data_IF_787630098807
#
_entry.id   IF_787630098807
#
_cell.length_a   1.000
_cell.length_b   1.000
_cell.length_c   1.000
_cell.angle_alpha   90.00
_cell.angle_beta   90.00
_cell.angle_gamma   90.00
#
_symmetry.space_group_name_H-M   'P 1'
#
loop_
_entity.id
_entity.type
_entity.pdbx_description
1 polymer ?
#
# COMPACT_ATOMS: atom_id res chain seq x y z
N UNK A 1 8.98 13.74 13.95
CA UNK A 1 8.10 12.90 13.84
C UNK A 1 8.12 12.64 12.47
N UNK A 2 8.34 11.22 12.19
CA UNK A 2 7.96 10.35 10.45
C UNK A 2 6.24 10.01 10.76
N UNK A 3 5.80 10.85 9.61
CA UNK A 3 4.79 10.03 9.01
C UNK A 3 4.63 9.29 7.87
N UNK A 4 3.85 8.27 7.98
CA UNK A 4 4.26 6.98 7.47
C UNK A 4 2.74 6.34 6.56
N UNK A 5 2.81 6.13 5.60
CA UNK A 5 1.81 5.63 4.67
C UNK A 5 2.17 3.99 4.24
N UNK A 6 1.40 3.17 4.92
CA UNK A 6 1.83 1.75 4.58
C UNK A 6 0.93 1.02 3.94
N UNK A 7 1.58 0.65 2.83
CA UNK A 7 0.10 -0.25 1.73
C UNK A 7 0.14 -1.72 2.45
N UNK A 8 -1.11 -2.13 2.23
CA UNK A 8 -1.05 -3.59 2.70
C UNK A 8 -1.13 -3.77 3.84
N UNK A 9 -1.93 -2.95 4.48
CA UNK A 9 -1.84 -2.71 5.87
C UNK A 9 -3.11 -3.26 6.61
N UNK A 10 -3.44 -4.49 6.08
CA UNK A 10 -4.60 -5.80 6.41
C UNK A 10 -4.37 -6.67 6.32
N UNK A 11 -2.75 -6.88 5.47
CA UNK A 11 -1.73 -7.88 5.37
C UNK A 11 -1.45 -8.80 6.53
N UNK A 12 -1.21 -9.63 6.34
CA UNK A 12 0.11 -10.40 8.04
C UNK A 12 0.75 -9.68 8.48
N UNK A 13 1.45 -9.40 7.48
CA UNK A 13 2.98 -8.61 7.99
C UNK A 13 2.55 -6.65 8.44
N UNK A 14 1.32 -6.36 7.39
CA UNK A 14 0.52 -5.09 7.58
C UNK A 14 -0.01 -4.91 8.73
N UNK A 15 -0.98 -5.63 9.05
CA UNK A 15 -1.22 -5.55 10.57
C UNK A 15 -0.51 -5.05 11.32
N UNK A 16 0.65 -6.18 11.94
CA UNK A 16 1.38 -6.09 12.82
C UNK A 16 2.61 -4.94 12.88
N UNK A 17 3.21 -4.45 11.51
CA UNK A 17 3.78 -3.15 11.11
C UNK A 17 2.95 -1.77 11.56
N UNK A 18 1.48 -1.51 10.87
CA UNK A 18 1.09 -1.08 11.81
C UNK A 18 0.64 -0.75 13.51
N UNK A 19 0.85 -1.75 13.54
CA UNK A 19 -0.06 -1.82 15.38
C UNK A 19 1.31 -1.51 15.79
N UNK A 20 2.78 -1.45 15.48
CA UNK A 20 3.94 -1.67 15.95
C UNK A 20 4.40 0.08 15.45
N UNK A 21 4.19 0.62 14.83
CA UNK A 21 4.35 1.80 14.21
C UNK A 21 3.64 2.57 15.05
N UNK A 22 2.41 2.47 15.34
CA UNK A 22 1.48 3.85 16.11
C UNK A 22 2.10 3.37 17.08
N UNK A 23 2.76 2.94 18.30
CA UNK A 23 2.87 2.76 19.49
C UNK A 23 4.31 3.08 19.35
N UNK A 24 5.51 3.21 18.50
CA UNK A 24 6.29 3.38 18.87
C UNK A 24 7.05 5.03 17.92
N UNK A 25 6.29 5.52 17.08
CA UNK A 25 6.87 6.80 16.26
C UNK A 25 5.53 8.41 17.05
N UNK A 26 6.39 8.87 17.36
CA UNK A 26 5.34 10.63 17.51
C UNK A 26 4.61 10.81 16.33
N UNK A 27 5.09 9.98 14.97
CA UNK A 27 4.23 10.63 13.63
C UNK A 27 2.98 9.76 13.40
N UNK A 28 2.15 10.15 12.73
CA UNK A 28 0.87 9.66 12.23
C UNK A 28 1.58 8.61 11.52
N UNK A 29 0.22 7.11 11.30
CA UNK A 29 0.43 6.15 10.69
C UNK A 29 -0.94 5.82 9.76
N UNK A 30 -0.83 6.04 8.49
CA UNK A 30 -1.59 5.49 7.75
C UNK A 30 -1.59 4.26 7.15
N UNK A 31 -2.62 3.65 7.44
CA UNK A 31 -2.52 1.59 7.02
C UNK A 31 -3.68 2.01 5.79
N UNK A 32 -3.02 1.42 4.58
CA UNK A 32 -4.28 1.38 3.21
C UNK A 32 -4.32 -0.21 2.96
N UNK A 33 -5.71 -0.91 2.93
CA UNK A 33 -5.84 -1.34 2.27
C UNK A 33 -6.95 -1.38 0.80
N UNK A 34 -7.26 -2.40 0.25
CA UNK A 34 -8.27 -2.19 -0.89
C UNK A 34 -9.51 -1.86 -0.29
N UNK A 35 -9.61 -1.35 0.46
CA UNK A 35 -11.20 -0.90 0.78
C UNK A 35 -10.60 0.55 0.56
N UNK A 36 -9.85 1.04 1.39
CA UNK A 36 -9.18 2.51 1.26
C UNK A 36 -9.01 2.86 -0.24
N UNK A 37 -8.46 2.32 -1.02
CA UNK A 37 -8.47 2.71 -2.61
C UNK A 37 -7.73 1.00 -3.46
N UNK A 38 -8.17 0.41 -4.39
CA UNK A 38 -7.67 -0.48 -5.32
C UNK A 38 -6.37 0.21 -6.18
N UNK A 39 -5.12 -0.41 -5.67
CA UNK A 39 -3.68 0.49 -5.87
C UNK A 39 -3.52 -0.24 -7.79
N UNK A 40 -4.56 -1.08 -7.74
CA UNK A 40 -4.58 -1.19 -9.34
C UNK A 40 -5.04 -0.27 -10.41
N UNK A 41 -6.15 0.46 -9.84
CA UNK A 41 -7.06 1.47 -10.12
C UNK A 41 -6.36 2.57 -10.34
N UNK A 42 -5.38 2.75 -11.03
CA UNK A 42 -4.30 4.13 -10.72
C UNK A 42 -5.39 4.97 -10.89
N UNK A 43 -6.53 5.82 -11.43
CA UNK A 43 -7.15 7.26 -11.30
C UNK A 43 -7.53 7.43 -10.05
N UNK A 44 -7.90 6.08 -9.53
CA UNK A 44 -8.69 6.20 -7.97
C UNK A 44 -7.18 6.81 -7.23
N UNK A 45 -6.04 6.11 -7.07
CA UNK A 45 -4.75 6.09 -6.26
C UNK A 45 -4.70 7.78 -6.76
N UNK A 46 -4.23 8.04 -7.95
CA UNK A 46 -3.66 9.65 -7.89
C UNK A 46 -4.55 10.57 -7.22
N UNK A 47 -6.08 10.42 -7.24
CA UNK A 47 -7.02 11.53 -7.22
C UNK A 47 -6.97 11.50 -5.47
N UNK A 48 -6.63 9.92 -4.92
CA UNK A 48 -6.54 10.13 -3.59
C UNK A 48 -5.48 10.72 -2.27
N UNK A 49 -4.23 10.64 -3.79
CA UNK A 49 -2.37 11.12 -3.32
C UNK A 49 -2.96 12.58 -3.23
N UNK A 50 -3.98 13.15 -4.63
CA UNK A 50 -3.95 14.58 -4.71
C UNK A 50 -4.94 15.04 -3.37
N UNK A 51 -5.68 13.92 -2.94
CA UNK A 51 -6.14 14.90 -1.78
C UNK A 51 -5.49 14.56 -0.42
N UNK A 52 -4.71 13.63 -0.28
CA UNK A 52 -3.66 13.51 1.23
C UNK A 52 -2.96 14.86 0.96
N UNK A 53 -2.05 14.89 -0.03
CA UNK A 53 -1.40 15.78 -0.04
C UNK A 53 -1.56 17.33 0.57
N UNK A 54 -2.95 17.59 0.86
CA UNK A 54 -3.52 18.59 1.48
C UNK A 54 -3.55 18.98 3.05
N UNK A 55 -3.45 17.47 3.37
CA UNK A 55 -4.17 16.88 5.13
C UNK A 55 -2.67 16.35 5.22
N UNK A 56 -1.36 15.94 4.86
CA UNK A 56 -0.65 14.94 5.39
C UNK A 56 0.62 15.22 4.61
N UNK A 57 1.77 15.15 5.14
CA UNK A 57 3.01 15.38 4.87
C UNK A 57 3.43 14.18 5.32
N UNK A 58 3.88 12.99 3.88
CA UNK A 58 4.37 11.90 4.35
C UNK A 58 6.06 11.92 3.75
N UNK A 59 6.29 11.41 4.53
CA UNK A 59 7.81 11.25 5.00
C UNK A 59 8.52 10.16 4.20
N UNK A 60 7.62 8.76 4.30
CA UNK A 60 8.14 7.08 4.13
C UNK A 60 6.31 6.49 3.87
N UNK A 61 6.65 6.07 1.83
CA UNK A 61 5.76 4.79 2.56
C UNK A 61 6.75 3.46 2.61
N UNK A 62 5.98 2.65 2.94
CA UNK A 62 6.27 1.38 3.03
C UNK A 62 5.21 0.80 2.39
N UNK A 63 5.97 -0.12 1.48
CA UNK A 63 4.49 -0.81 0.37
C UNK A 63 4.38 -2.44 0.58
N UNK A 64 3.32 -2.63 1.51
CA UNK A 64 3.43 -4.37 1.51
C UNK A 64 2.50 -5.12 0.61
N UNK A 65 2.14 -3.98 -0.07
CA UNK A 65 0.16 -4.90 -1.36
C UNK A 65 0.66 -5.72 -2.33
N UNK A 66 0.31 -6.95 -1.90
CA UNK A 66 0.69 -8.10 -2.77
C UNK A 66 -0.31 -8.69 -3.61
N UNK A 67 -0.33 -9.11 -4.87
CA UNK A 67 -1.29 -10.12 -4.74
C UNK A 67 -0.62 -11.87 -4.31
N UNK A 68 -0.54 -12.07 -3.56
CA UNK A 68 0.08 -12.92 -3.38
C UNK A 68 -0.93 -13.97 -2.68
N UNK A 69 -1.11 -15.60 -3.13
CA UNK A 69 -1.65 -16.43 -2.36
C UNK A 69 -1.30 -17.88 -2.46
N UNK A 70 -1.88 -18.45 -1.32
CA UNK A 70 -0.81 -19.35 -0.94
C UNK A 70 -1.12 -20.90 -2.08
N UNK A 71 -0.28 -21.53 -1.96
CA UNK A 71 0.38 -22.92 -2.78
C UNK A 71 0.59 -22.55 -3.65
N UNK A 72 0.09 -23.22 -5.11
CA UNK A 72 0.81 -23.10 -6.50
C UNK A 72 -0.14 -22.26 -7.41
N UNK A 73 -0.80 -21.35 -6.76
CA UNK A 73 -1.86 -20.40 -7.53
C UNK A 73 -0.78 -19.39 -8.24
N UNK A 74 0.20 -18.77 -8.01
CA UNK A 74 1.16 -18.25 -8.69
C UNK A 74 1.77 -18.95 -10.18
N UNK A 75 1.72 -20.17 -9.59
CA UNK A 75 2.19 -21.56 -10.95
C UNK A 75 1.23 -21.14 -12.01
N UNK A 76 0.17 -21.12 -11.45
CA UNK A 76 -1.19 -21.22 -12.40
C UNK A 76 -1.57 -20.04 -12.93
N UNK A 77 -1.73 -19.00 -12.07
CA UNK A 77 -1.11 -17.72 -12.21
C UNK A 77 -0.76 -16.41 -12.88
N UNK A 78 0.80 -17.15 -13.12
CA UNK A 78 2.05 -15.39 -13.28
C UNK A 78 1.81 -14.50 -14.17
N UNK A 79 1.32 -14.31 -14.73
CA UNK A 79 0.73 -13.68 -15.90
C UNK A 79 -0.19 -12.75 -14.91
N UNK A 80 -1.64 -12.78 -14.27
CA UNK A 80 -2.38 -12.23 -13.20
C UNK A 80 -1.40 -11.67 -12.37
N UNK A 81 -0.56 -12.70 -11.75
CA UNK A 81 0.22 -12.15 -10.71
C UNK A 81 1.05 -11.12 -10.58
N UNK A 82 1.81 -11.15 -11.98
CA UNK A 82 2.79 -9.83 -12.47
C UNK A 82 2.38 -8.80 -12.62
N UNK A 83 1.06 -8.80 -13.42
CA UNK A 83 0.31 -7.75 -13.85
C UNK A 83 -0.22 -6.51 -12.70
N UNK A 84 -0.56 -8.01 -12.17
CA UNK A 84 -1.16 -7.06 -10.33
C UNK A 84 -0.05 -6.25 -9.81
N UNK A 85 0.72 -7.29 -9.38
CA UNK A 85 2.15 -6.74 -8.02
C UNK A 85 2.64 -5.08 -9.22
N UNK A 86 3.25 -5.62 -10.03
CA UNK A 86 3.49 -4.73 -11.30
C UNK A 86 2.67 -3.39 -11.48
N UNK A 87 1.57 -3.35 -11.19
CA UNK A 87 0.83 -1.95 -11.70
C UNK A 87 0.17 -1.24 -10.44
N UNK A 88 0.40 -2.13 -9.06
CA UNK A 88 0.57 -1.88 -7.96
C UNK A 88 1.80 -0.80 -7.36
N UNK A 89 2.86 -1.52 -8.24
CA UNK A 89 4.43 -1.04 -7.76
C UNK A 89 4.59 0.64 -8.66
N UNK A 90 3.59 0.42 -9.69
CA UNK A 90 4.28 1.55 -10.61
C UNK A 90 3.42 2.89 -9.94
N UNK A 91 1.96 2.10 -10.21
CA UNK A 91 1.07 3.58 -9.58
C UNK A 91 1.32 4.19 -8.54
N UNK A 92 1.93 3.11 -7.22
CA UNK A 92 2.37 3.89 -6.09
C UNK A 92 3.40 4.70 -6.74
N UNK A 93 4.24 4.53 -7.40
CA UNK A 93 5.73 5.03 -7.46
C UNK A 93 5.31 6.66 -7.92
N UNK A 94 4.02 6.64 -9.28
CA UNK A 94 4.22 7.83 -10.10
C UNK A 94 3.20 8.54 -9.57
N UNK A 95 2.22 8.17 -8.32
CA UNK A 95 1.10 8.80 -8.16
C UNK A 95 1.94 9.71 -6.58
N UNK A 96 2.96 9.04 -6.11
CA UNK A 96 3.66 9.87 -5.34
C UNK A 96 4.30 11.05 -5.33
#
# INVERSE_FOLDING_TARGET
>A
MKNVIITGATGFIGRALVQSLRNSTNGRVIGMGSETVDLVNRAALFDWFEKLHWAFECDHIIHLAALYKAGDWPVHHPATQFHVNMSMNVNILEAW
#
